data_IF_460202302298
#
_entry.id   IF_460202302298
#
_cell.length_a   1.000
_cell.length_b   1.000
_cell.length_c   1.000
_cell.angle_alpha   90.00
_cell.angle_beta   90.00
_cell.angle_gamma   90.00
#
_symmetry.space_group_name_H-M   'P 1'
#
loop_
_entity.id
_entity.type
_entity.pdbx_description
1 polymer ?
#
# COMPACT_ATOMS: atom_id res chain seq x y z
N UNK A 1 -24.91 29.68 12.73
CA UNK A 1 -25.42 28.61 11.62
C UNK A 1 -24.51 27.25 12.11
N UNK A 2 -25.61 26.11 12.28
CA UNK A 2 -24.51 24.70 12.82
C UNK A 2 -24.38 24.35 11.46
N UNK A 3 -22.93 24.01 11.44
CA UNK A 3 -22.40 23.30 9.83
C UNK A 3 -23.54 21.97 10.06
N UNK A 4 -23.90 21.62 9.13
CA UNK A 4 -23.92 20.15 9.02
C UNK A 4 -22.83 19.23 7.69
N UNK A 5 -22.22 18.83 8.76
CA UNK A 5 -21.07 18.15 8.01
C UNK A 5 -21.75 16.79 7.44
N UNK A 6 -22.93 15.96 7.70
CA UNK A 6 -23.24 14.95 6.95
C UNK A 6 -23.32 15.00 5.48
N UNK A 7 -24.07 16.06 4.68
CA UNK A 7 -24.57 16.66 3.65
C UNK A 7 -23.52 17.23 2.92
N UNK A 8 -21.77 17.73 3.39
CA UNK A 8 -20.92 18.06 2.85
C UNK A 8 -20.29 17.12 1.90
N UNK A 9 -19.73 17.38 0.45
CA UNK A 9 -18.79 16.56 -0.08
C UNK A 9 -17.32 16.20 0.31
N UNK A 10 -16.66 15.00 -0.05
CA UNK A 10 -15.36 14.81 0.76
C UNK A 10 -14.44 15.99 0.94
N UNK A 11 -14.38 16.23 -0.48
CA UNK A 11 -13.49 17.50 -0.93
C UNK A 11 -13.51 19.35 -0.07
N UNK A 12 -14.64 19.03 0.68
CA UNK A 12 -14.79 20.13 1.61
C UNK A 12 -14.81 19.68 3.12
N UNK A 13 -14.60 18.50 3.43
CA UNK A 13 -14.46 18.41 4.80
C UNK A 13 -13.12 17.94 4.91
N UNK A 14 -12.09 17.52 3.65
CA UNK A 14 -10.74 17.41 3.43
C UNK A 14 -10.45 18.85 3.80
N UNK A 15 -10.88 19.63 2.91
CA UNK A 15 -10.26 20.95 3.55
C UNK A 15 -10.37 21.31 4.62
N UNK A 16 -11.61 21.38 5.44
CA UNK A 16 -12.05 21.65 6.74
C UNK A 16 -11.12 20.77 7.85
N UNK A 17 -10.93 19.98 7.24
CA UNK A 17 -9.71 18.95 8.36
C UNK A 17 -8.38 19.32 8.12
N UNK A 18 -7.85 19.80 6.68
CA UNK A 18 -6.54 20.29 7.08
C UNK A 18 -6.33 21.67 7.04
N UNK A 19 -7.80 22.22 7.95
CA UNK A 19 -7.73 23.94 8.50
C UNK A 19 -7.47 23.43 9.51
N UNK A 20 -8.27 22.09 10.06
CA UNK A 20 -7.63 21.61 11.81
C UNK A 20 -9.39 21.23 12.24
N UNK A 21 -10.22 21.53 11.55
CA UNK A 21 -11.46 21.15 11.93
C UNK A 21 -11.79 19.39 12.16
N UNK A 22 -11.33 19.23 13.27
CA UNK A 22 -11.31 17.49 14.25
C UNK A 22 -12.74 16.75 13.33
N UNK A 23 -13.70 17.24 13.41
CA UNK A 23 -15.19 17.31 13.23
C UNK A 23 -15.36 17.05 12.10
N UNK A 24 -14.72 17.55 11.19
CA UNK A 24 -15.07 17.19 9.57
C UNK A 24 -14.48 15.69 9.23
N UNK A 25 -13.11 15.39 10.09
CA UNK A 25 -12.37 14.65 9.98
C UNK A 25 -13.34 13.22 10.34
N UNK A 26 -13.90 13.72 11.61
CA UNK A 26 -14.90 12.33 12.42
C UNK A 26 -15.81 11.92 11.25
N UNK A 27 -16.19 12.94 10.64
CA UNK A 27 -17.61 12.36 9.62
C UNK A 27 -16.71 11.69 8.21
N UNK A 28 -15.59 12.18 7.95
CA UNK A 28 -14.61 11.05 7.09
C UNK A 28 -14.64 9.88 7.48
N UNK A 29 -14.24 9.70 8.81
CA UNK A 29 -14.32 8.58 9.53
C UNK A 29 -15.89 8.08 9.39
N UNK A 30 -16.51 8.31 9.83
CA UNK A 30 -18.14 8.02 9.83
C UNK A 30 -18.24 7.21 8.68
N UNK A 31 -17.89 7.86 7.36
CA UNK A 31 -18.20 7.02 5.73
C UNK A 31 -17.05 6.43 5.37
N UNK A 32 -16.28 5.95 5.95
CA UNK A 32 -15.22 5.05 5.62
C UNK A 32 -14.80 4.37 6.13
N UNK A 33 -15.17 4.40 7.77
CA UNK A 33 -14.86 3.00 8.37
C UNK A 33 -14.95 1.63 8.10
N UNK A 34 -16.33 1.33 7.37
CA UNK A 34 -16.68 0.07 6.94
C UNK A 34 -16.09 -0.60 6.09
N UNK A 35 -15.95 0.77 4.78
CA UNK A 35 -15.53 0.19 3.72
C UNK A 35 -13.85 0.06 4.14
N UNK A 36 -12.53 0.89 5.08
CA UNK A 36 -11.67 0.23 5.53
C UNK A 36 -11.44 -0.89 5.92
N UNK A 37 -12.40 -0.65 7.22
CA UNK A 37 -12.47 -2.37 7.95
C UNK A 37 -12.19 -3.45 7.09
N UNK A 38 -13.29 -3.65 5.80
CA UNK A 38 -13.51 -4.53 4.83
C UNK A 38 -12.17 -4.78 3.94
N UNK A 39 -11.48 -3.27 3.61
CA UNK A 39 -10.66 -3.59 2.91
C UNK A 39 -9.09 -4.38 3.73
N UNK A 40 -8.80 -4.24 5.09
CA UNK A 40 -7.95 -4.77 5.96
C UNK A 40 -8.16 -6.05 6.11
N UNK A 41 -9.79 -6.23 6.55
CA UNK A 41 -10.10 -7.61 6.67
C UNK A 41 -9.51 -8.84 5.45
N UNK A 42 -9.75 -8.12 4.22
CA UNK A 42 -9.54 -9.03 3.32
C UNK A 42 -8.44 -9.74 3.06
N UNK A 43 -7.58 -8.77 3.48
CA UNK A 43 -5.57 -8.91 3.44
C UNK A 43 -5.45 -9.91 5.14
N UNK A 44 -6.16 -10.07 5.80
CA UNK A 44 -5.17 -9.82 7.21
C UNK A 44 -6.58 -11.68 7.74
N UNK A 45 -7.49 -11.36 7.02
CA UNK A 45 -8.30 -12.58 7.66
C UNK A 45 -8.36 -12.62 8.80
N UNK A 46 -8.63 -12.11 9.83
CA UNK A 46 -8.67 -11.82 11.17
C UNK A 46 -9.48 -10.66 11.38
N UNK A 47 -10.06 -10.58 11.97
CA UNK A 47 -10.99 -10.03 12.82
C UNK A 47 -10.13 -8.36 13.81
N UNK A 48 -9.69 -9.05 14.72
CA UNK A 48 -8.68 -8.27 16.00
C UNK A 48 -7.96 -7.39 15.09
N UNK A 49 -7.05 -8.25 13.40
CA UNK A 49 -6.12 -7.35 13.40
C UNK A 49 -6.63 -6.77 12.56
N UNK A 50 -7.84 -6.88 11.58
CA UNK A 50 -8.26 -5.89 10.56
C UNK A 50 -8.98 -5.06 11.38
N UNK A 51 -9.68 -4.89 12.91
CA UNK A 51 -10.02 -3.56 13.62
C UNK A 51 -8.62 -2.40 14.08
N UNK A 52 -7.84 -3.01 14.52
CA UNK A 52 -6.11 -2.69 14.83
C UNK A 52 -5.78 -2.14 13.37
N UNK A 53 -5.75 -2.75 12.11
CA UNK A 53 -5.30 -2.07 10.99
C UNK A 53 -6.39 -0.85 10.36
N UNK A 54 -7.40 -1.16 10.96
CA UNK A 54 -8.55 0.47 10.80
C UNK A 54 -8.22 1.44 11.77
N UNK A 55 -7.51 1.23 13.08
CA UNK A 55 -7.28 2.11 13.86
C UNK A 55 -5.53 2.86 13.26
N UNK A 56 -4.72 2.16 12.99
CA UNK A 56 -3.30 2.24 12.17
C UNK A 56 -3.98 3.56 11.07
N UNK A 57 -4.65 3.05 10.77
CA UNK A 57 -5.11 3.25 8.92
C UNK A 57 -5.45 5.02 9.02
N UNK A 58 -6.68 5.33 10.03
CA UNK A 58 -7.15 6.06 10.50
C UNK A 58 -5.70 7.63 11.38
N UNK A 59 -5.22 6.70 11.87
CA UNK A 59 -4.37 7.50 12.60
C UNK A 59 -3.38 8.11 11.95
N UNK A 60 -3.07 7.02 10.75
CA UNK A 60 -1.50 7.43 10.20
C UNK A 60 -2.52 8.77 8.36
N UNK A 61 -3.78 8.72 8.21
CA UNK A 61 -4.41 9.40 7.49
C UNK A 61 -4.23 10.85 8.39
N UNK A 62 -4.85 10.55 9.58
CA UNK A 62 -4.92 11.81 10.03
C UNK A 62 -3.78 12.70 10.48
N UNK A 63 -2.28 12.20 10.36
CA UNK A 63 -1.52 12.83 10.52
C UNK A 63 -0.95 13.16 9.37
N UNK A 64 -0.89 12.20 8.27
CA UNK A 64 -0.84 12.18 6.30
C UNK A 64 -1.76 13.51 5.87
N UNK A 65 -2.91 13.93 6.37
CA UNK A 65 -4.15 14.60 6.13
C UNK A 65 -3.61 15.86 5.50
N UNK A 66 -2.27 16.82 5.91
CA UNK A 66 -2.14 17.96 6.02
C UNK A 66 -1.24 17.53 4.36
N UNK A 67 -0.79 16.85 4.67
CA UNK A 67 -0.07 16.63 3.26
C UNK A 67 -0.69 16.18 1.72
N UNK A 68 -1.86 16.06 2.14
CA UNK A 68 -2.95 15.25 0.76
C UNK A 68 -2.89 16.38 0.12
N UNK A 69 -2.65 16.47 -1.48
CA UNK A 69 -2.53 17.63 -2.65
C UNK A 69 -3.37 17.26 -3.26
N UNK A 70 -4.41 16.07 -3.08
CA UNK A 70 -5.76 16.27 -3.95
C UNK A 70 -5.64 15.35 -5.40
N UNK A 71 -4.55 14.80 -6.02
CA UNK A 71 -4.19 14.39 -7.22
C UNK A 71 -4.96 13.35 -7.28
N UNK A 72 -5.45 12.64 -6.40
CA UNK A 72 -6.52 11.51 -6.22
C UNK A 72 -7.48 11.88 -5.31
N UNK A 73 -8.60 11.46 -5.78
CA UNK A 73 -9.75 11.38 -4.09
C UNK A 73 -9.48 11.04 -2.87
N UNK A 74 -10.17 11.50 -1.86
CA UNK A 74 -9.57 11.38 -0.90
C UNK A 74 -10.05 9.92 -0.24
N UNK A 75 -11.03 8.91 -1.12
CA UNK A 75 -11.28 7.02 -1.05
C UNK A 75 -10.28 6.72 -1.70
N UNK A 76 -9.47 7.38 -2.24
CA UNK A 76 -8.24 6.37 -3.07
C UNK A 76 -7.22 6.39 -2.04
N UNK A 77 -6.92 7.94 -1.90
CA UNK A 77 -5.73 7.67 -1.47
C UNK A 77 -6.02 7.09 0.83
N UNK A 78 -6.80 7.26 1.14
CA UNK A 78 -7.57 6.19 2.12
C UNK A 78 -7.28 4.74 2.15
N UNK A 79 -7.85 4.58 1.20
CA UNK A 79 -7.63 2.99 0.82
C UNK A 79 -6.09 2.23 0.22
N UNK A 80 -5.44 3.55 -0.13
CA UNK A 80 -4.00 3.17 0.14
C UNK A 80 -3.42 3.08 1.54
N UNK A 81 -3.89 3.83 2.56
CA UNK A 81 -3.16 3.68 3.69
C UNK A 81 -3.61 2.80 4.53
N UNK A 82 -4.99 2.58 4.19
CA UNK A 82 -5.48 1.39 4.83
C UNK A 82 -4.43 -0.22 4.71
N UNK A 83 -4.89 -0.50 2.96
CA UNK A 83 -3.98 -1.26 2.53
C UNK A 83 -2.21 -1.49 3.46
N UNK A 84 -1.66 -0.64 3.13
CA UNK A 84 -0.39 -0.33 4.05
C UNK A 84 -0.59 -0.61 5.36
N UNK A 85 -1.46 -0.59 6.43
CA UNK A 85 -1.39 -0.72 7.60
C UNK A 85 -1.62 -2.04 7.71
N UNK A 86 -2.60 -2.74 6.61
CA UNK A 86 -3.00 -4.24 6.69
C UNK A 86 -1.84 -5.17 6.57
N UNK A 87 -1.27 -4.58 5.52
CA UNK A 87 0.22 -4.98 4.81
C UNK A 87 1.35 -5.02 5.91
N UNK A 88 1.56 -4.14 6.97
CA UNK A 88 2.45 -3.67 8.14
C UNK A 88 2.26 -4.91 9.09
N UNK A 89 0.84 -5.06 9.43
CA UNK A 89 0.36 -5.74 9.98
C UNK A 89 0.25 -7.54 10.24
N UNK A 90 0.00 -7.96 9.13
CA UNK A 90 0.49 -9.01 8.13
C UNK A 90 2.06 -9.78 8.48
N UNK A 91 2.61 -8.50 8.28
CA UNK A 91 4.18 -8.54 8.08
C UNK A 91 4.74 -9.44 9.64
N UNK A 92 4.39 -7.99 10.33
CA UNK A 92 4.65 -8.20 11.81
C UNK A 92 3.84 -9.46 12.56
N UNK A 93 2.87 -10.26 11.96
CA UNK A 93 2.26 -11.65 12.84
C UNK A 93 3.03 -12.36 12.20
N UNK A 94 3.99 -12.66 10.88
CA UNK A 94 4.43 -13.77 10.67
C UNK A 94 5.97 -13.92 10.93
N UNK A 95 6.26 -12.58 11.05
CA UNK A 95 7.73 -12.38 11.54
C UNK A 95 7.82 -12.18 13.10
N UNK A 96 7.65 -12.81 13.73
CA UNK A 96 7.61 -12.35 14.99
C UNK A 96 9.11 -12.06 15.71
N UNK A 97 10.19 -12.61 15.41
CA UNK A 97 11.60 -12.67 15.59
C UNK A 97 12.57 -12.25 14.50
N UNK A 98 12.50 -11.78 13.49
CA UNK A 98 13.62 -10.74 12.83
C UNK A 98 14.15 -9.18 13.56
N UNK A 99 14.95 -9.88 14.39
CA UNK A 99 15.57 -8.38 15.23
C UNK A 99 16.02 -7.17 13.75
N UNK A 100 16.44 -6.10 14.16
CA UNK A 100 16.91 -5.51 13.30
C UNK A 100 18.42 -5.24 12.33
N UNK A 101 18.93 -6.70 12.56
CA UNK A 101 20.32 -6.19 12.61
C UNK A 101 21.07 -7.42 11.58
N UNK A 102 20.03 -7.69 10.52
CA UNK A 102 20.96 -8.06 9.50
C UNK A 102 20.39 -7.75 8.52
N UNK A 103 21.43 -7.25 7.67
CA UNK A 103 21.02 -6.69 5.76
C UNK A 103 21.93 -5.43 5.72
N UNK A 104 23.56 -6.01 6.63
CA UNK A 104 24.58 -5.03 5.53
C UNK A 104 24.91 -6.28 4.50
N UNK A 105 24.02 -5.88 3.47
CA UNK A 105 24.79 -6.33 1.98
C UNK A 105 24.90 -5.79 1.55
N UNK A 106 26.41 -5.01 1.17
CA UNK A 106 26.62 -4.70 0.13
C UNK A 106 26.37 -5.23 -1.49
N UNK A 107 25.61 -5.11 -2.40
CA UNK A 107 25.75 -4.76 -3.68
C UNK A 107 26.42 -3.99 -4.47
N UNK A 108 27.56 -4.51 -4.96
CA UNK A 108 28.12 -3.69 -6.11
C UNK A 108 26.79 -3.13 -7.27
N UNK A 109 27.22 -2.37 -7.90
CA UNK A 109 26.87 -1.34 -9.07
C UNK A 109 25.73 -2.55 -9.77
N UNK A 110 24.66 -2.43 -10.03
CA UNK A 110 23.80 -3.19 -11.10
C UNK A 110 23.48 -1.84 -12.13
N UNK A 111 23.72 -1.56 -12.88
CA UNK A 111 23.21 -0.50 -13.87
C UNK A 111 21.83 -0.73 -14.08
N UNK A 112 21.07 0.48 -13.96
CA UNK A 112 19.92 0.73 -13.60
C UNK A 112 19.42 0.89 -15.22
N UNK A 113 18.75 -0.52 -15.46
CA UNK A 113 17.58 -1.17 -16.22
C UNK A 113 16.19 -0.68 -16.48
N UNK A 114 16.04 0.37 -17.51
CA UNK A 114 15.01 1.11 -17.35
C UNK A 114 13.32 0.20 -16.90
N UNK A 115 13.07 -0.08 -15.56
CA UNK A 115 11.74 -0.55 -15.44
C UNK A 115 10.43 0.77 -15.25
N UNK A 116 9.53 0.43 -15.74
CA UNK A 116 8.71 1.45 -15.85
C UNK A 116 8.13 2.33 -14.93
N UNK A 117 8.16 3.66 -14.68
CA UNK A 117 7.86 4.44 -13.53
C UNK A 117 6.22 4.05 -13.67
N UNK A 118 5.86 3.48 -12.62
CA UNK A 118 4.34 3.09 -12.26
C UNK A 118 3.75 4.34 -11.16
N UNK A 119 4.60 5.44 -11.09
CA UNK A 119 3.61 6.44 -9.88
C UNK A 119 3.23 7.41 -10.65
N UNK A 120 2.40 7.38 -12.06
CA UNK A 120 2.18 8.56 -12.44
C UNK A 120 0.65 7.86 -12.44
N UNK A 121 0.34 6.41 -12.12
CA UNK A 121 -0.84 6.21 -12.01
C UNK A 121 -1.33 5.36 -10.94
N UNK A 122 -2.82 5.26 -10.23
CA UNK A 122 -2.76 4.46 -9.01
C UNK A 122 -3.17 2.91 -9.70
N UNK A 123 -1.91 2.21 -8.86
CA UNK A 123 -1.92 0.64 -8.74
C UNK A 123 -3.43 0.21 -8.87
N UNK A 124 -4.08 0.66 -8.07
CA UNK A 124 -5.49 0.41 -7.96
C UNK A 124 -6.51 0.43 -9.00
N UNK A 125 -6.59 1.46 -9.89
CA UNK A 125 -7.43 1.46 -10.67
C UNK A 125 -7.03 0.66 -12.31
N UNK A 126 -5.86 0.44 -12.31
CA UNK A 126 -5.10 -0.47 -13.39
C UNK A 126 -5.38 -1.96 -13.07
N UNK A 127 -5.27 -2.35 -11.70
CA UNK A 127 -5.53 -4.02 -12.02
C UNK A 127 -6.79 -4.39 -11.15
N UNK A 128 -6.87 -5.41 -11.91
CA UNK A 128 -8.50 -6.36 -11.53
C UNK A 128 -8.15 -6.80 -10.17
N UNK A 129 -9.17 -7.28 -9.10
CA UNK A 129 -9.20 -7.58 -8.39
C UNK A 129 -8.08 -8.87 -8.06
N UNK A 130 -7.75 -9.66 -8.99
CA UNK A 130 -6.96 -10.82 -8.84
C UNK A 130 -5.45 -10.85 -8.78
N UNK A 131 -5.42 -9.70 -9.26
CA UNK A 131 -3.77 -9.14 -10.27
C UNK A 131 -3.21 -8.57 -8.52
N UNK A 132 -4.60 -7.99 -7.83
CA UNK A 132 -4.40 -6.86 -6.63
C UNK A 132 -3.87 -7.69 -5.95
N UNK A 133 -4.95 -9.03 -5.38
CA UNK A 133 -4.77 -9.76 -4.47
C UNK A 133 -3.02 -10.19 -4.66
N UNK A 134 -2.67 -11.48 -6.05
CA UNK A 134 -1.30 -11.57 -5.96
C UNK A 134 -0.19 -10.82 -6.03
N UNK A 135 -0.42 -9.26 -5.63
CA UNK A 135 0.44 -8.14 -6.13
C UNK A 135 0.65 -8.24 -4.19
N UNK A 136 -0.52 -8.16 -3.55
CA UNK A 136 0.18 -7.94 -1.76
C UNK A 136 0.34 -9.36 -1.08
N UNK A 137 -0.03 -10.51 -2.00
CA UNK A 137 0.59 -12.05 -1.39
C UNK A 137 2.19 -11.59 -1.90
N UNK A 138 2.79 -11.19 -2.59
CA UNK A 138 4.39 -10.90 -3.01
C UNK A 138 4.27 -9.75 -2.64
N UNK A 139 3.93 -8.57 -2.20
CA UNK A 139 4.52 -7.77 -1.38
C UNK A 139 4.98 -8.16 0.03
N UNK A 140 3.83 -9.17 0.48
CA UNK A 140 3.95 -9.43 2.02
C UNK A 140 5.71 -10.51 1.65
N UNK A 141 5.90 -11.03 0.91
CA UNK A 141 6.69 -12.21 0.42
C UNK A 141 8.25 -11.19 0.45
N UNK A 142 8.07 -10.34 0.35
CA UNK A 142 9.29 -9.69 -0.33
C UNK A 142 10.26 -8.79 1.31
N UNK A 143 10.91 -8.81 1.29
CA UNK A 143 12.33 -8.31 2.60
C UNK A 143 11.66 -6.98 3.09
N UNK A 144 11.60 -6.81 4.98
CA UNK A 144 10.71 -5.88 4.89
C UNK A 144 11.47 -4.19 4.44
N UNK A 145 12.57 -4.56 4.29
CA UNK A 145 13.66 -3.13 3.81
C UNK A 145 13.29 -3.20 2.24
N UNK A 146 12.63 -4.01 1.27
CA UNK A 146 12.28 -3.51 0.36
C UNK A 146 10.71 -3.01 -0.14
N UNK A 147 10.29 -3.73 0.94
CA UNK A 147 8.52 -3.76 0.85
C UNK A 147 8.35 -2.02 1.42
N UNK A 148 9.25 -1.77 2.59
CA UNK A 148 8.64 -0.15 3.13
C UNK A 148 9.18 0.51 2.19
N UNK A 149 10.42 0.35 1.44
CA UNK A 149 10.57 1.54 0.43
C UNK A 149 9.14 1.26 -0.89
N UNK A 150 8.82 0.46 -1.16
CA UNK A 150 8.20 -0.11 -2.44
C UNK A 150 6.69 0.84 -1.66
N UNK A 151 6.14 0.57 -0.53
CA UNK A 151 5.03 1.11 -0.02
C UNK A 151 5.00 2.56 -0.22
N UNK A 152 5.79 3.35 0.56
CA UNK A 152 6.15 4.47 0.48
C UNK A 152 6.34 4.93 -0.53
N UNK A 153 7.16 4.72 -1.47
CA UNK A 153 6.85 5.76 -2.85
C UNK A 153 6.11 4.76 -3.60
N UNK A 154 5.74 3.68 -4.29
CA UNK A 154 4.69 3.69 -4.84
C UNK A 154 3.48 3.28 -4.72
N UNK A 155 2.43 3.47 -3.44
CA UNK A 155 1.53 3.40 -3.01
C UNK A 155 0.98 4.79 -2.31
N UNK A 156 2.18 4.85 -1.12
CA UNK A 156 1.84 6.19 -0.74
C UNK A 156 2.10 7.55 -1.57
N UNK A 157 3.03 7.51 -2.48
CA UNK A 157 3.22 8.32 -3.49
C UNK A 157 4.19 9.43 -3.23
N UNK A 158 5.13 9.05 -1.78
CA UNK A 158 5.98 10.03 -1.42
C UNK A 158 7.09 9.71 -2.57
N UNK A 159 8.05 11.28 -2.42
CA UNK A 159 9.26 11.53 -3.26
C UNK A 159 10.64 10.35 -2.44
N UNK A 160 11.35 10.35 -3.56
CA UNK A 160 12.32 9.51 -2.89
C UNK A 160 13.00 10.41 -1.69
N UNK A 161 13.19 11.72 -1.29
CA UNK A 161 13.82 12.15 -0.26
C UNK A 161 12.95 12.25 0.62
N UNK A 162 11.66 12.64 0.67
CA UNK A 162 10.61 11.50 1.76
C UNK A 162 10.45 10.34 2.27
N UNK A 163 10.89 9.52 1.38
CA UNK A 163 11.30 8.16 1.62
C UNK A 163 12.20 8.20 2.28
N UNK A 164 13.41 8.77 2.02
CA UNK A 164 14.52 8.33 2.69
C UNK A 164 14.99 9.10 3.69
N UNK A 165 14.34 9.69 4.10
CA UNK A 165 13.98 11.10 5.61
C UNK A 165 13.19 10.42 6.70
N UNK A 166 11.58 9.56 5.97
CA UNK A 166 11.30 8.40 6.86
C UNK A 166 11.89 7.43 7.33
N UNK A 167 12.57 6.85 6.22
CA UNK A 167 13.30 5.60 6.85
C UNK A 167 14.60 5.71 7.21
N UNK A 168 14.81 6.74 7.11
CA UNK A 168 16.41 7.01 7.89
C UNK A 168 17.82 6.68 6.96
N UNK A 169 17.44 6.35 6.10
CA UNK A 169 18.24 5.99 4.60
C UNK A 169 18.79 6.98 3.57
N UNK A 170 19.76 6.70 2.54
CA UNK A 170 20.11 8.12 1.68
C UNK A 170 19.14 7.72 0.35
N UNK A 171 18.89 9.00 -0.26
CA UNK A 171 18.36 8.66 -1.26
C UNK A 171 18.96 7.36 -2.29
N UNK A 172 20.16 7.31 -2.43
CA UNK A 172 20.86 5.98 -3.00
C UNK A 172 20.13 5.03 -2.71
N UNK A 173 20.19 4.35 -1.75
CA UNK A 173 19.84 3.50 -1.04
C UNK A 173 18.37 3.13 -1.32
N UNK A 174 17.17 4.24 -1.21
CA UNK A 174 15.70 4.27 -1.65
C UNK A 174 15.82 3.68 -3.14
N UNK A 175 16.40 4.91 -3.79
CA UNK A 175 16.02 3.95 -5.18
C UNK A 175 17.11 2.63 -5.36
N UNK A 176 18.25 1.99 -4.96
CA UNK A 176 18.61 0.63 -5.38
C UNK A 176 17.54 -0.62 -4.52
N UNK A 177 16.78 -0.03 -3.20
CA UNK A 177 16.09 -1.12 -2.78
C UNK A 177 14.57 -0.91 -3.44
N UNK A 178 14.12 -0.55 -3.66
CA UNK A 178 13.03 -0.06 -4.75
C UNK A 178 13.19 -0.63 -6.23
N UNK A 179 14.38 -0.31 -6.63
CA UNK A 179 14.48 -1.58 -8.46
C UNK A 179 14.43 -2.92 -7.32
N UNK A 180 15.64 -3.62 -6.42
CA UNK A 180 14.91 -4.77 -6.35
C UNK A 180 13.42 -4.88 -5.50
N UNK A 181 13.08 -4.53 -5.27
CA UNK A 181 11.29 -4.49 -4.91
C UNK A 181 10.37 -4.80 -6.28
N UNK A 182 10.93 -3.66 -7.17
CA UNK A 182 10.19 -4.09 -8.19
C UNK A 182 10.11 -5.46 -9.00
N UNK A 183 11.83 -5.79 -9.53
CA UNK A 183 12.57 -6.75 -9.82
C UNK A 183 11.27 -8.00 -9.05
N UNK A 184 11.82 -8.04 -7.50
CA UNK A 184 11.06 -9.25 -7.16
C UNK A 184 9.96 -9.67 -7.33
N UNK A 185 8.42 -8.19 -7.45
CA UNK A 185 7.51 -7.94 -7.56
C UNK A 185 7.10 -8.74 -9.00
N UNK A 186 7.85 -8.20 -9.68
CA UNK A 186 7.53 -8.79 -10.78
C UNK A 186 8.10 -10.02 -11.40
N UNK A 187 8.83 -10.42 -10.69
CA UNK A 187 8.77 -12.05 -10.89
C UNK A 187 8.04 -12.73 -10.52
N UNK A 188 7.41 -13.01 -9.58
CA UNK A 188 6.40 -13.27 -8.78
C UNK A 188 4.49 -13.30 -10.00
N UNK A 189 4.65 -11.69 -10.16
CA UNK A 189 3.74 -11.39 -10.97
C UNK A 189 3.45 -12.71 -12.24
N UNK A 190 4.84 -12.50 -12.59
CA UNK A 190 4.53 -13.05 -14.14
C UNK A 190 4.72 -14.47 -13.45
N UNK A 191 5.58 -15.22 -12.63
CA UNK A 191 5.24 -16.63 -12.41
C UNK A 191 3.72 -17.11 -12.29
N UNK A 192 3.04 -16.30 -11.19
CA UNK A 192 1.39 -16.67 -11.35
C UNK A 192 0.71 -16.84 -12.86
N UNK A 193 0.96 -15.50 -13.66
CA UNK A 193 0.55 -15.46 -14.66
C UNK A 193 1.04 -16.15 -15.78
N UNK A 194 1.97 -17.04 -15.55
CA UNK A 194 2.70 -17.91 -16.69
C UNK A 194 1.94 -19.54 -16.12
N UNK A 195 1.92 -19.71 -14.87
CA UNK A 195 0.81 -20.66 -14.11
C UNK A 195 -0.85 -21.05 -14.42
N UNK A 196 -1.21 -19.37 -14.70
CA UNK A 196 -2.54 -18.61 -15.12
C UNK A 196 -2.82 -19.73 -16.70
N UNK A 197 -1.57 -19.06 -17.54
CA UNK A 197 -1.79 -19.60 -19.00
C UNK A 197 -1.57 -21.03 -19.15
N UNK A 198 -0.93 -21.85 -18.39
CA UNK A 198 -0.64 -23.11 -18.69
C UNK A 198 -2.01 -24.23 -18.21
N UNK A 199 -2.67 -23.54 -17.42
CA UNK A 199 -4.00 -24.34 -17.15
C UNK A 199 -5.08 -23.81 -17.52
N UNK A 200 -5.41 -22.60 -18.39
CA UNK A 200 -5.97 -22.68 -19.13
C UNK A 200 -6.13 -23.01 -20.62
N UNK A 201 -4.29 -23.50 -21.04
CA UNK A 201 -4.21 -24.37 -21.89
C UNK A 201 -4.61 -25.94 -22.14
N UNK A 202 -4.76 -26.38 -20.98
CA UNK A 202 -5.26 -28.01 -20.91
C UNK A 202 -6.34 -27.77 -21.35
N UNK A 203 -6.64 -28.45 -22.54
CA UNK A 203 -7.73 -28.70 -23.13
C UNK A 203 -8.96 -30.25 -22.04
N UNK A 204 -9.85 -29.76 -21.67
CA UNK A 204 -10.20 -31.01 -21.09
C UNK A 204 -10.91 -32.11 -21.67
N UNK A 205 -10.01 -33.30 -22.18
CA UNK A 205 -9.94 -34.10 -22.78
C UNK A 205 -8.80 -35.39 -22.10
N UNK A 206 -9.50 -36.31 -21.10
CA UNK A 206 -9.16 -37.49 -20.73
C UNK A 206 -9.92 -37.70 -19.24
N UNK A 207 -11.01 -37.86 -19.17
CA UNK A 207 -12.13 -38.41 -17.81
C UNK A 207 -13.04 -39.31 -18.96
N UNK A 208 -12.68 -40.48 -19.31
CA UNK A 208 -13.01 -41.21 -20.29
C UNK A 208 -12.78 -42.85 -19.45
#
# INVERSE_FOLDING_TARGET
MRVVYSEQQDDALVRQAQGGDTKAFDELVRRYKEKVYRQAFKILRHEEDAAEALQDAFLSAFRGLKNFKAESTFSTWLYRVATNAALMRYRRRRQPNISLDQSQGTLEDAEPMAVPDWSSQPLDQLLDAETREVLYESLVKLPEDLADVFIKRDIDGLSNAEVAEALGITVAAVKSRLHRARVGLREDLDRYFKGKLRRRGKPASEAG
#
